data_IF_355819382646
#
_entry.id   IF_355819382646
#
_cell.length_a   1.000
_cell.length_b   1.000
_cell.length_c   1.000
_cell.angle_alpha   90.00
_cell.angle_beta   90.00
_cell.angle_gamma   90.00
#
_symmetry.space_group_name_H-M   'P 1'
#
loop_
_entity.id
_entity.type
_entity.pdbx_description
1 polymer ?
#
# COMPACT_ATOMS: atom_id res chain seq x y z
N UNK A 1 -19.99 13.25 -20.52
CA UNK A 1 -18.93 12.49 -21.73
C UNK A 1 -20.09 10.82 -21.30
N UNK A 2 -20.00 9.91 -22.03
CA UNK A 2 -20.46 8.47 -22.19
C UNK A 2 -19.93 7.39 -21.27
N UNK A 3 -20.50 6.63 -21.23
CA UNK A 3 -19.75 5.59 -20.18
C UNK A 3 -18.83 5.10 -21.54
N UNK A 4 -19.20 4.80 -22.60
CA UNK A 4 -18.20 4.40 -23.81
C UNK A 4 -17.10 4.95 -24.31
N UNK A 5 -16.95 6.30 -24.07
CA UNK A 5 -16.14 7.18 -24.38
C UNK A 5 -14.92 7.31 -23.23
N UNK A 6 -15.16 7.11 -21.97
CA UNK A 6 -14.06 6.39 -21.22
C UNK A 6 -13.61 4.91 -21.04
N UNK A 7 -14.27 4.07 -21.58
CA UNK A 7 -14.18 2.83 -21.95
C UNK A 7 -12.60 2.83 -22.67
N UNK A 8 -13.21 3.53 -24.17
CA UNK A 8 -12.34 3.80 -24.84
C UNK A 8 -10.83 4.57 -24.53
N UNK A 9 -10.71 5.40 -24.35
CA UNK A 9 -9.98 6.42 -23.53
C UNK A 9 -8.94 5.31 -22.46
N UNK A 10 -9.73 4.67 -21.33
CA UNK A 10 -8.67 3.66 -20.48
C UNK A 10 -7.96 2.68 -21.71
N UNK A 11 -8.97 1.96 -22.60
CA UNK A 11 -7.85 1.03 -23.29
C UNK A 11 -6.90 1.85 -24.24
N UNK A 12 -7.15 2.98 -24.61
CA UNK A 12 -6.37 3.30 -25.26
C UNK A 12 -5.17 3.48 -24.50
N UNK A 13 -5.26 4.06 -23.44
CA UNK A 13 -3.80 4.40 -22.42
C UNK A 13 -3.53 3.06 -22.06
N UNK A 14 -3.80 1.99 -21.99
CA UNK A 14 -3.56 0.43 -21.64
C UNK A 14 -2.57 0.05 -23.15
N UNK A 15 -3.60 0.13 -24.13
CA UNK A 15 -2.65 -0.03 -25.55
C UNK A 15 -1.68 0.36 -25.62
N UNK A 16 -1.46 2.02 -25.47
CA UNK A 16 -0.47 2.87 -25.17
C UNK A 16 0.88 2.55 -24.22
N UNK A 17 0.00 2.23 -22.91
CA UNK A 17 1.56 1.55 -22.07
C UNK A 17 1.71 0.28 -22.89
N UNK A 18 1.16 -0.49 -23.14
CA UNK A 18 1.51 -1.99 -24.26
C UNK A 18 2.82 -1.89 -24.95
N UNK A 19 2.00 -0.49 -25.78
CA UNK A 19 3.41 -0.26 -27.02
C UNK A 19 4.33 0.47 -26.71
N UNK A 20 4.81 1.46 -25.69
CA UNK A 20 5.69 1.91 -24.71
C UNK A 20 6.53 0.47 -24.42
N UNK A 21 6.04 -0.93 -23.71
CA UNK A 21 7.02 -1.54 -23.27
C UNK A 21 7.45 -1.95 -24.25
N UNK A 22 6.54 -2.43 -25.59
CA UNK A 22 7.03 -3.12 -26.24
C UNK A 22 8.08 -2.46 -27.42
N UNK A 23 8.02 -1.18 -27.56
CA UNK A 23 9.04 -0.77 -28.22
C UNK A 23 10.30 -0.47 -27.36
N UNK A 24 10.56 -1.03 -26.13
CA UNK A 24 11.48 -0.96 -25.41
C UNK A 24 11.87 0.67 -24.69
N UNK A 25 10.76 1.23 -24.84
CA UNK A 25 10.93 2.83 -23.87
C UNK A 25 10.72 2.77 -22.40
N UNK A 26 9.95 1.78 -22.14
CA UNK A 26 9.80 1.27 -20.79
C UNK A 26 10.59 0.00 -20.46
N UNK A 27 11.85 0.36 -19.89
CA UNK A 27 12.66 -1.52 -19.32
C UNK A 27 12.61 -1.18 -18.25
N UNK A 28 12.52 -2.57 -17.95
CA UNK A 28 12.96 -2.86 -16.56
C UNK A 28 13.47 -4.34 -16.02
N UNK A 29 15.16 -3.80 -15.58
CA UNK A 29 16.32 -5.36 -15.46
C UNK A 29 15.79 -6.00 -14.16
N UNK A 30 15.99 -7.16 -14.07
CA UNK A 30 15.97 -8.12 -13.00
C UNK A 30 16.45 -7.75 -12.19
N UNK A 31 16.32 -7.76 -10.77
CA UNK A 31 17.63 -7.02 -9.72
C UNK A 31 18.48 -8.46 -9.23
N UNK A 32 19.71 -8.09 -9.11
CA UNK A 32 20.58 -8.81 -8.59
C UNK A 32 20.21 -9.77 -7.59
N UNK A 33 19.40 -9.24 -6.49
CA UNK A 33 19.41 -10.40 -5.79
C UNK A 33 18.57 -11.85 -6.03
N UNK A 34 17.63 -11.40 -7.27
CA UNK A 34 17.63 -12.39 -7.75
C UNK A 34 17.92 -13.71 -8.67
N UNK A 35 18.84 -12.90 -9.16
CA UNK A 35 19.89 -13.38 -10.29
C UNK A 35 20.86 -14.35 -9.89
N UNK A 36 20.89 -13.72 -8.33
CA UNK A 36 22.30 -14.90 -7.60
C UNK A 36 21.56 -15.92 -6.97
N UNK A 37 20.25 -15.66 -6.65
CA UNK A 37 19.70 -16.81 -6.23
C UNK A 37 19.40 -17.50 -7.23
N UNK A 38 19.30 -17.19 -8.29
CA UNK A 38 18.94 -18.38 -10.29
C UNK A 38 20.37 -19.01 -10.01
N UNK A 39 21.59 -18.50 -10.07
CA UNK A 39 22.65 -18.88 -10.06
C UNK A 39 23.33 -19.67 -9.38
N UNK A 40 22.87 -20.61 -8.41
CA UNK A 40 22.64 -21.03 -7.47
C UNK A 40 21.95 -22.56 -7.40
N UNK A 41 21.16 -22.68 -8.38
CA UNK A 41 19.99 -23.44 -8.84
C UNK A 41 19.29 -23.81 -7.87
N UNK A 42 18.90 -23.03 -7.03
CA UNK A 42 17.84 -23.37 -5.69
C UNK A 42 16.49 -23.56 -6.26
N UNK A 43 15.78 -24.60 -5.62
CA UNK A 43 14.24 -24.75 -5.55
C UNK A 43 13.65 -23.76 -5.14
N UNK A 44 12.61 -22.93 -5.60
CA UNK A 44 11.69 -22.12 -4.74
C UNK A 44 11.36 -22.55 -4.03
N UNK A 45 10.80 -23.74 -3.88
CA UNK A 45 10.31 -24.59 -2.42
C UNK A 45 11.17 -24.85 -1.56
N UNK A 46 11.78 -25.17 -1.79
CA UNK A 46 12.82 -25.14 -0.69
C UNK A 46 13.53 -24.26 -0.15
N UNK A 47 13.24 -22.95 -0.94
CA UNK A 47 13.96 -21.92 -0.59
C UNK A 47 13.12 -20.99 0.55
N UNK A 48 11.56 -20.84 0.18
CA UNK A 48 10.93 -21.12 0.61
C UNK A 48 10.57 -21.59 2.43
N UNK A 49 10.57 -23.03 2.10
CA UNK A 49 10.82 -24.06 3.50
C UNK A 49 11.75 -23.66 4.62
N UNK A 50 13.14 -23.28 3.46
CA UNK A 50 14.45 -22.72 4.90
C UNK A 50 14.04 -21.51 5.17
N UNK A 51 13.29 -20.80 5.31
CA UNK A 51 13.06 -19.52 5.48
C UNK A 51 14.00 -18.42 5.44
N UNK A 52 14.29 -18.88 4.19
CA UNK A 52 15.67 -17.76 3.54
C UNK A 52 14.61 -16.24 3.07
N UNK A 53 15.93 -14.98 3.58
CA UNK A 53 14.88 -14.35 3.71
C UNK A 53 14.74 -12.94 2.49
N UNK A 54 15.11 -14.04 1.44
CA UNK A 54 14.76 -13.11 0.12
C UNK A 54 13.65 -14.52 -0.85
N UNK A 55 13.30 -15.18 0.15
CA UNK A 55 12.21 -16.43 -0.35
C UNK A 55 10.95 -15.71 -1.42
N UNK A 56 10.58 -14.73 -0.55
CA UNK A 56 9.23 -13.69 -0.56
C UNK A 56 9.06 -12.72 -1.67
N UNK A 57 10.34 -12.28 -1.91
CA UNK A 57 10.44 -11.73 -2.90
C UNK A 57 10.67 -12.80 -4.09
N UNK A 58 11.62 -13.40 -4.31
CA UNK A 58 11.58 -14.59 -5.21
C UNK A 58 10.34 -15.18 -5.78
N UNK A 59 9.02 -15.33 -4.84
CA UNK A 59 7.99 -15.49 -5.10
C UNK A 59 7.19 -14.84 -5.48
N UNK A 60 7.63 -13.66 -5.91
CA UNK A 60 6.50 -12.31 -6.46
C UNK A 60 7.22 -12.52 -8.02
N UNK A 61 8.27 -12.79 -7.96
CA UNK A 61 8.73 -12.59 -9.67
C UNK A 61 9.00 -14.41 -10.53
N UNK A 62 9.10 -15.43 -9.68
CA UNK A 62 9.28 -16.48 -9.94
C UNK A 62 8.30 -16.82 -11.00
N UNK A 63 6.91 -15.82 -11.04
CA UNK A 63 5.98 -16.20 -12.39
C UNK A 63 6.39 -15.71 -13.54
N UNK A 64 7.71 -14.13 -13.58
CA UNK A 64 8.11 -14.23 -14.37
C UNK A 64 9.00 -15.19 -15.53
N UNK A 65 9.82 -15.47 -13.95
CA UNK A 65 11.25 -16.23 -14.63
C UNK A 65 10.70 -17.63 -15.47
N UNK A 66 9.67 -18.17 -14.82
CA UNK A 66 8.98 -19.00 -15.11
C UNK A 66 8.91 -19.48 -16.61
N UNK A 67 7.90 -18.27 -17.12
CA UNK A 67 7.34 -17.48 -18.28
C UNK A 67 8.80 -17.49 -19.04
N UNK A 68 9.66 -17.15 -18.40
CA UNK A 68 10.84 -16.99 -19.34
C UNK A 68 11.68 -18.40 -19.64
N UNK A 69 11.80 -18.87 -19.00
CA UNK A 69 12.37 -20.54 -18.35
C UNK A 69 11.77 -21.28 -20.03
N UNK A 70 10.45 -21.73 -19.76
CA UNK A 70 9.39 -21.70 -20.66
C UNK A 70 9.54 -21.61 -22.29
N UNK A 71 9.83 -20.38 -22.37
CA UNK A 71 9.68 -20.03 -23.52
C UNK A 71 10.96 -18.96 -24.42
N UNK A 72 12.20 -19.29 -23.34
CA UNK A 72 13.64 -19.56 -24.16
C UNK A 72 13.86 -17.40 -24.05
N UNK A 73 12.51 -16.86 -23.81
CA UNK A 73 12.34 -15.10 -24.14
C UNK A 73 13.53 -14.61 -22.99
N UNK A 74 13.94 -13.29 -23.52
CA UNK A 74 15.11 -12.46 -22.56
C UNK A 74 13.74 -11.99 -21.18
N UNK A 75 14.56 -12.43 -19.95
CA UNK A 75 14.53 -12.42 -18.68
C UNK A 75 13.96 -10.87 -18.36
N UNK A 76 14.54 -9.99 -19.19
CA UNK A 76 14.58 -8.54 -18.79
C UNK A 76 13.10 -8.21 -19.39
N UNK A 77 13.68 -8.81 -20.78
CA UNK A 77 11.74 -8.41 -21.48
C UNK A 77 10.53 -9.13 -20.44
N UNK A 78 10.52 -10.37 -19.66
CA UNK A 78 9.55 -11.06 -19.62
C UNK A 78 9.25 -9.94 -18.18
N UNK A 79 10.07 -10.05 -17.36
CA UNK A 79 10.14 -9.15 -16.12
C UNK A 79 9.50 -7.81 -15.89
N UNK A 80 10.27 -7.04 -17.70
CA UNK A 80 9.26 -5.95 -17.82
C UNK A 80 7.33 -5.87 -18.21
N UNK A 81 7.23 -7.08 -18.99
CA UNK A 81 5.89 -6.94 -18.86
C UNK A 81 4.81 -7.36 -17.80
N UNK A 82 5.79 -8.26 -16.71
CA UNK A 82 5.65 -8.52 -15.70
C UNK A 82 5.44 -7.10 -14.19
N UNK A 83 6.25 -6.46 -14.42
CA UNK A 83 6.76 -5.17 -13.36
C UNK A 83 5.59 -4.01 -14.38
N UNK A 84 4.72 -4.18 -15.56
CA UNK A 84 4.00 -3.72 -16.56
C UNK A 84 2.28 -4.05 -15.98
N UNK A 85 2.43 -5.81 -15.70
CA UNK A 85 1.04 -6.28 -14.67
C UNK A 85 0.81 -5.75 -13.45
N UNK A 86 2.22 -5.36 -12.67
CA UNK A 86 1.76 -5.13 -11.58
C UNK A 86 1.26 -3.58 -11.56
N UNK A 87 1.42 -2.78 -12.04
CA UNK A 87 1.30 -1.30 -12.19
C UNK A 87 -0.12 -1.18 -12.75
N UNK A 88 -0.65 -1.73 -13.94
CA UNK A 88 -1.90 -1.62 -14.25
C UNK A 88 -2.69 -2.31 -12.89
N UNK A 89 -2.17 -3.49 -12.15
CA UNK A 89 -3.29 -3.90 -11.08
C UNK A 89 -2.82 -2.87 -10.33
N UNK A 90 -1.95 -2.04 -9.91
CA UNK A 90 -2.18 -0.99 -8.48
C UNK A 90 -3.09 0.58 -9.50
N UNK A 91 -2.68 0.70 -10.57
CA UNK A 91 -3.60 1.51 -11.44
C UNK A 91 -5.33 1.25 -10.87
N UNK A 92 -5.44 -0.34 -11.06
CA UNK A 92 -7.23 -0.82 -10.92
C UNK A 92 -7.73 -0.71 -9.52
N UNK A 93 -6.80 -0.88 -8.46
CA UNK A 93 -6.84 -0.92 -7.51
C UNK A 93 -7.08 0.48 -6.37
N UNK A 94 -6.20 1.21 -7.07
CA UNK A 94 -6.42 2.87 -6.78
C UNK A 94 -7.51 3.20 -7.25
N UNK A 95 -8.16 3.11 -8.70
CA UNK A 95 -9.40 3.62 -9.09
C UNK A 95 -10.26 2.98 -8.65
N UNK A 96 -10.96 1.30 -7.92
CA UNK A 96 -11.47 0.73 -7.07
C UNK A 96 -11.44 1.51 -5.72
N UNK A 97 -10.47 1.63 -4.79
CA UNK A 97 -10.32 2.40 -3.56
C UNK A 97 -10.90 4.03 -3.76
N UNK A 98 -10.82 4.49 -4.84
CA UNK A 98 -10.98 6.01 -5.08
C UNK A 98 -12.47 5.94 -4.93
N UNK A 99 -13.22 4.75 -5.92
CA UNK A 99 -14.43 5.09 -6.27
C UNK A 99 -15.42 4.42 -5.04
N UNK A 100 -15.16 3.16 -4.25
CA UNK A 100 -15.46 3.24 -2.89
C UNK A 100 -15.49 4.15 -2.04
N UNK A 101 -14.02 5.16 -1.40
CA UNK A 101 -14.16 6.24 -0.40
C UNK A 101 -15.23 7.18 -1.26
N UNK A 102 -15.53 7.39 -2.44
CA UNK A 102 -16.07 8.40 -3.36
C UNK A 102 -17.56 8.37 -2.95
N UNK A 103 -18.63 7.10 -3.33
CA UNK A 103 -19.49 6.87 -3.25
C UNK A 103 -19.73 5.74 -2.59
N UNK A 104 -19.16 4.96 -1.77
CA UNK A 104 -19.32 3.84 -1.32
C UNK A 104 -19.80 2.41 -2.31
N UNK A 105 -19.39 2.55 -2.98
CA UNK A 105 -19.63 1.50 -4.12
C UNK A 105 -18.51 1.92 -4.98
N UNK A 106 -18.31 0.67 -6.47
CA UNK A 106 -17.39 0.72 -7.47
C UNK A 106 -17.93 1.04 -8.61
N UNK A 107 -19.26 2.04 -8.73
CA UNK A 107 -19.56 2.59 -10.27
C UNK A 107 -19.01 3.66 -10.60
N UNK A 108 -18.29 4.37 -9.95
CA UNK A 108 -16.84 5.63 -10.55
C UNK A 108 -15.83 4.96 -10.78
N UNK A 109 -15.70 3.52 -10.23
CA UNK A 109 -14.35 3.14 -10.76
C UNK A 109 -13.63 3.04 -13.00
N UNK A 110 -14.73 3.27 -13.52
CA UNK A 110 -14.01 3.39 -14.58
C UNK A 110 -13.44 4.75 -15.22
N UNK A 111 -14.10 5.97 -14.47
CA UNK A 111 -13.84 7.20 -14.11
C UNK A 111 -12.71 7.93 -13.02
N UNK A 112 -12.21 7.17 -12.35
CA UNK A 112 -11.36 6.72 -11.96
C UNK A 112 -10.00 6.21 -11.85
N UNK A 113 -10.47 5.45 -12.87
CA UNK A 113 -9.11 4.38 -13.58
C UNK A 113 -8.45 5.34 -14.30
N UNK A 114 -9.17 6.39 -15.51
CA UNK A 114 -8.40 6.90 -16.68
C UNK A 114 -6.72 8.13 -15.64
N UNK A 115 -7.25 8.47 -14.31
CA UNK A 115 -6.31 9.34 -13.70
C UNK A 115 -5.61 8.49 -13.09
N UNK A 116 -6.06 7.46 -12.49
CA UNK A 116 -5.26 6.58 -11.86
C UNK A 116 -4.07 5.84 -13.01
N UNK A 117 -4.50 5.53 -14.06
CA UNK A 117 -3.37 5.21 -14.96
C UNK A 117 -2.53 6.42 -15.60
N UNK A 118 -3.01 7.17 -15.75
CA UNK A 118 -1.71 8.21 -15.95
C UNK A 118 -1.04 8.53 -14.95
N UNK A 119 -1.17 8.37 -13.55
CA UNK A 119 -0.09 8.18 -12.44
C UNK A 119 0.52 7.54 -12.36
N UNK A 120 0.13 6.12 -12.84
CA UNK A 120 1.63 4.73 -12.23
C UNK A 120 1.93 4.66 -13.57
N UNK A 121 1.69 4.73 -14.93
CA UNK A 121 2.18 5.14 -16.17
C UNK A 121 3.05 5.91 -16.08
N UNK A 122 2.75 7.33 -15.68
CA UNK A 122 4.14 8.89 -15.66
C UNK A 122 5.04 7.87 -14.52
N UNK A 123 4.42 7.13 -13.29
CA UNK A 123 5.80 6.80 -12.00
C UNK A 123 6.34 5.44 -12.98
N UNK A 124 6.09 4.92 -13.40
CA UNK A 124 6.86 3.89 -14.66
C UNK A 124 7.98 4.11 -14.99
N UNK A 125 8.32 5.00 -15.76
CA UNK A 125 9.09 5.54 -16.21
C UNK A 125 10.57 6.38 -15.19
N UNK A 126 10.01 6.84 -14.08
CA UNK A 126 11.24 7.12 -12.92
C UNK A 126 11.37 5.89 -11.96
N UNK A 127 10.91 4.52 -11.41
CA UNK A 127 11.36 3.87 -10.81
C UNK A 127 12.11 2.82 -11.23
N UNK A 128 12.34 1.58 -10.22
CA UNK A 128 12.83 0.50 -10.15
C UNK A 128 11.77 -0.67 -10.45
N UNK A 129 11.89 -1.24 -11.34
CA UNK A 129 10.72 -2.40 -11.14
C UNK A 129 10.23 -2.58 -10.07
N UNK A 130 11.22 -2.98 -8.91
CA UNK A 130 10.83 -4.07 -7.85
C UNK A 130 9.78 -3.22 -7.00
N UNK A 131 9.91 -1.33 -6.76
CA UNK A 131 8.72 -1.04 -6.13
C UNK A 131 7.10 -0.88 -7.16
N UNK A 132 6.85 -1.79 -8.01
CA UNK A 132 5.55 -1.61 -8.88
C UNK A 132 4.74 -2.59 -8.19
N UNK A 133 5.77 -4.17 -7.11
CA UNK A 133 5.07 -4.93 -6.69
C UNK A 133 4.75 -4.47 -5.31
N UNK A 134 5.27 -3.31 -4.90
CA UNK A 134 4.61 -3.11 -3.35
C UNK A 134 3.67 -1.59 -3.46
N UNK A 135 3.70 -1.27 -4.69
CA UNK A 135 2.51 -0.78 -5.09
C UNK A 135 1.04 -1.14 -5.03
N UNK A 136 1.44 -2.43 -6.40
CA UNK A 136 0.17 -3.36 -6.50
C UNK A 136 -0.25 -3.60 -4.82
N UNK A 137 0.49 -4.28 -4.39
CA UNK A 137 0.42 -5.07 -3.09
C UNK A 137 -0.45 -4.08 -2.03
N UNK A 138 -0.10 -2.68 -1.67
CA UNK A 138 -0.57 -1.88 -0.85
C UNK A 138 -1.83 -1.16 -1.72
N UNK A 139 -1.96 -0.85 -2.42
CA UNK A 139 -2.90 -0.88 -3.30
C UNK A 139 -4.64 -1.67 -3.26
N UNK A 140 -4.34 -3.00 -3.26
CA UNK A 140 -4.84 -4.13 -3.00
C UNK A 140 -4.92 -4.17 -1.40
N UNK A 141 -4.32 -3.77 -0.33
CA UNK A 141 -4.77 -3.72 1.10
C UNK A 141 -5.72 -2.81 0.97
N UNK A 142 -5.22 -1.26 0.72
CA UNK A 142 -6.29 -0.45 0.82
C UNK A 142 -7.91 -1.17 0.53
N UNK A 143 -7.89 -1.45 -0.96
CA UNK A 143 -9.62 -2.00 -0.98
C UNK A 143 -9.90 -2.68 -0.16
N UNK A 144 -9.43 -3.91 0.22
CA UNK A 144 -9.42 -5.10 0.96
C UNK A 144 -10.07 -4.09 2.83
N UNK A 145 -9.24 -3.05 2.80
CA UNK A 145 -9.75 -2.58 3.80
C UNK A 145 -10.88 -1.60 3.82
N UNK A 146 -11.12 -0.79 2.70
CA UNK A 146 -11.90 -0.19 2.44
C UNK A 146 -13.08 -0.82 2.35
N UNK A 147 -13.38 -1.83 1.85
CA UNK A 147 -14.61 -2.50 1.72
C UNK A 147 -14.84 -3.28 3.12
N UNK A 148 -14.02 -3.67 3.81
CA UNK A 148 -14.51 -4.13 5.55
C UNK A 148 -15.26 -3.42 5.87
N UNK A 149 -14.09 -2.11 5.92
CA UNK A 149 -14.90 -0.68 7.09
C UNK A 149 -16.27 -0.72 6.65
N UNK A 150 -16.82 -0.41 5.10
CA UNK A 150 -18.02 0.25 4.34
C UNK A 150 -18.36 -1.01 4.10
N UNK A 151 -18.61 -2.57 4.88
CA UNK A 151 -19.19 -3.48 5.29
C UNK A 151 -19.85 -4.16 3.80
N UNK A 152 -19.06 -3.60 2.76
CA UNK A 152 -19.57 -4.56 1.81
C UNK A 152 -18.56 -6.10 1.56
N UNK A 153 -17.30 -6.30 2.08
CA UNK A 153 -16.79 -7.63 2.56
C UNK A 153 -17.95 -8.42 3.42
N UNK A 154 -18.87 -9.25 2.46
CA UNK A 154 -19.76 -10.47 3.25
C UNK A 154 -19.00 -11.18 3.77
N UNK A 155 -17.64 -12.11 3.48
CA UNK A 155 -16.89 -13.17 4.08
C UNK A 155 -15.73 -12.29 4.34
N UNK A 156 -15.26 -13.04 5.36
CA UNK A 156 -14.19 -13.31 6.13
C UNK A 156 -12.42 -13.81 5.19
N UNK A 157 -12.73 -14.78 4.73
CA UNK A 157 -11.73 -15.61 3.72
C UNK A 157 -11.24 -14.84 2.72
N UNK A 158 -12.07 -13.87 1.80
CA UNK A 158 -11.66 -12.75 0.71
C UNK A 158 -10.84 -11.67 1.02
N UNK A 159 -11.22 -11.32 2.55
CA UNK A 159 -10.69 -10.08 3.33
C UNK A 159 -9.11 -10.30 3.60
N UNK A 160 -9.38 -11.58 4.84
CA UNK A 160 -7.83 -12.34 4.59
C UNK A 160 -7.00 -12.34 3.36
N UNK A 161 -7.46 -13.05 2.72
CA UNK A 161 -6.61 -13.66 1.19
C UNK A 161 -6.32 -12.06 0.47
N UNK A 162 -6.98 -10.80 0.75
CA UNK A 162 -6.49 -10.08 0.12
C UNK A 162 -5.63 -9.02 1.13
N UNK A 163 -5.32 -9.30 2.31
CA UNK A 163 -4.43 -8.71 3.44
C UNK A 163 -3.60 -9.65 3.32
N UNK A 164 -3.22 -10.64 2.97
CA UNK A 164 -2.46 -11.90 2.99
C UNK A 164 -1.20 -11.76 1.59
N UNK A 165 -2.14 -11.92 0.40
CA UNK A 165 -1.58 -11.50 -0.94
C UNK A 165 -0.91 -10.18 -1.23
N UNK A 166 -1.83 -9.00 0.12
CA UNK A 166 -1.17 -7.76 -0.16
C UNK A 166 0.52 -7.84 0.26
N UNK A 167 0.45 -8.39 1.44
CA UNK A 167 2.02 -8.78 2.09
C UNK A 167 2.98 -9.64 1.23
N UNK A 168 2.24 -10.29 0.67
CA UNK A 168 3.23 -11.09 -0.48
C UNK A 168 3.74 -10.31 -1.51
N UNK A 169 2.82 -9.30 -2.19
CA UNK A 169 3.49 -8.32 -3.06
C UNK A 169 4.45 -7.20 -2.43
N UNK A 170 4.43 -6.83 -0.86
CA UNK A 170 4.72 -5.67 -0.39
C UNK A 170 6.32 -6.86 -0.05
N UNK A 171 6.60 -7.87 -0.05
CA UNK A 171 7.62 -8.55 0.28
C UNK A 171 9.36 -8.30 -0.25
N UNK A 172 8.93 -7.82 -1.45
CA UNK A 172 9.80 -7.18 -1.97
C UNK A 172 10.98 -6.32 -1.62
N UNK A 173 10.41 -5.96 -0.77
CA UNK A 173 11.64 -5.19 0.78
C UNK A 173 10.78 -4.87 1.59
N UNK A 174 11.68 -5.28 2.59
CA UNK A 174 11.51 -5.30 4.15
C UNK A 174 10.64 -4.09 4.42
N UNK A 175 11.04 -3.16 4.27
CA UNK A 175 10.26 -1.80 4.56
C UNK A 175 8.95 -1.39 4.24
N UNK A 176 9.04 -1.84 2.80
CA UNK A 176 7.46 -2.05 2.54
C UNK A 176 6.70 -3.08 3.04
N UNK A 177 7.28 -4.51 3.46
CA UNK A 177 6.59 -5.41 4.41
C UNK A 177 6.35 -4.96 5.39
N UNK A 178 6.93 -4.50 6.29
CA UNK A 178 6.74 -3.70 7.75
C UNK A 178 5.60 -2.74 7.76
N UNK A 179 5.95 -1.95 6.52
CA UNK A 179 4.14 -0.91 6.44
C UNK A 179 3.48 -1.82 6.31
N UNK A 180 3.16 -2.59 5.19
CA UNK A 180 2.02 -3.51 4.89
C UNK A 180 1.27 -4.04 6.57
N UNK A 181 2.46 -4.58 7.37
CA UNK A 181 1.72 -4.94 8.81
C UNK A 181 1.50 -4.60 9.49
N UNK A 182 2.26 -3.41 9.61
CA UNK A 182 1.51 -1.83 10.65
C UNK A 182 0.28 -1.45 10.19
N UNK A 183 -0.01 -1.29 8.64
CA UNK A 183 -1.09 -1.16 8.59
C UNK A 183 -2.27 -1.83 8.61
N UNK A 184 -2.27 -3.07 8.90
CA UNK A 184 -2.92 -4.39 8.78
C UNK A 184 -3.33 -4.17 10.21
N UNK A 185 -2.18 -3.81 10.97
CA UNK A 185 -2.31 -3.82 12.83
C UNK A 185 -2.76 -2.22 13.26
N UNK A 186 -2.66 -1.03 12.64
CA UNK A 186 -3.31 -0.07 13.15
C UNK A 186 -4.85 0.23 13.04
N UNK A 187 -4.85 -0.67 11.42
CA UNK A 187 -6.39 -0.99 11.32
C UNK A 187 -7.15 -1.73 11.90
N UNK A 188 -6.88 -2.67 12.41
CA UNK A 188 -7.59 -3.88 13.51
C UNK A 188 -7.39 -3.18 14.64
N UNK A 189 -6.36 -2.34 15.40
CA UNK A 189 -6.77 -1.76 16.31
C UNK A 189 -7.71 -0.14 16.55
N UNK A 190 -7.69 0.06 15.78
CA UNK A 190 -8.61 1.56 15.08
C UNK A 190 -9.75 0.98 15.01
N UNK A 191 -10.38 -0.23 14.88
CA UNK A 191 -11.90 -0.73 15.09
C UNK A 191 -12.56 -0.32 16.29
N UNK A 192 -13.65 0.23 16.25
CA UNK A 192 -14.18 0.30 17.42
C UNK A 192 -14.11 -0.98 18.28
N UNK A 193 -12.96 -1.45 19.58
CA UNK A 193 -12.96 -2.72 20.22
C UNK A 193 -13.88 -2.68 21.45
N UNK A 194 -14.07 -1.13 21.69
CA UNK A 194 -15.36 -1.14 23.36
C UNK A 194 -15.85 0.25 22.73
N UNK A 195 -17.29 0.26 22.24
CA UNK A 195 -17.77 1.69 22.39
C UNK A 195 -19.24 1.62 23.60
N UNK A 196 -19.30 2.49 24.45
CA UNK A 196 -20.20 1.72 25.28
C UNK A 196 -20.41 0.86 26.35
N UNK A 197 -19.01 0.16 26.89
CA UNK A 197 -19.29 -0.99 27.48
C UNK A 197 -19.67 -2.46 26.63
N UNK A 198 -20.30 -2.00 25.47
CA UNK A 198 -20.70 -2.78 24.69
C UNK A 198 -19.50 -3.88 23.86
N UNK A 199 -19.39 -5.54 24.14
CA UNK A 199 -18.44 -6.04 23.47
C UNK A 199 -18.56 -6.04 22.20
N UNK A 200 -17.14 -5.94 22.34
CA UNK A 200 -17.05 -6.70 20.58
C UNK A 200 -18.03 -7.35 19.53
N UNK A 201 -18.06 -6.28 18.53
CA UNK A 201 -18.92 -6.99 17.95
C UNK A 201 -18.08 -8.09 16.61
N UNK A 202 -19.12 -9.79 17.16
CA UNK A 202 -17.88 -10.50 16.54
C UNK A 202 -16.98 -10.17 15.29
N UNK A 203 -17.54 -9.59 14.43
CA UNK A 203 -16.66 -9.13 13.44
C UNK A 203 -15.25 -8.58 13.85
N UNK A 204 -15.58 -7.31 14.19
CA UNK A 204 -14.31 -6.92 14.49
C UNK A 204 -13.45 -7.62 15.66
N UNK A 205 -13.88 -8.56 16.28
CA UNK A 205 -13.01 -9.26 17.41
C UNK A 205 -12.12 -10.06 16.16
N UNK A 206 -12.85 -10.82 14.81
CA UNK A 206 -11.93 -11.91 14.20
C UNK A 206 -11.58 -11.08 13.38
N UNK A 207 -11.68 -9.75 13.43
CA UNK A 207 -10.48 -9.54 12.40
C UNK A 207 -9.40 -8.88 13.47
N UNK A 208 -9.82 -8.38 14.33
CA UNK A 208 -8.33 -8.08 15.48
C UNK A 208 -7.98 -9.74 15.86
N UNK A 209 -8.28 -10.70 15.92
CA UNK A 209 -7.60 -12.00 16.21
C UNK A 209 -7.17 -12.37 14.74
N UNK A 210 -7.29 -11.80 13.88
CA UNK A 210 -7.09 -12.38 12.47
C UNK A 210 -5.48 -11.73 11.87
N UNK A 211 -5.82 -10.22 12.35
CA UNK A 211 -4.69 -9.89 12.23
C UNK A 211 -3.81 -9.61 12.72
N UNK A 212 -3.93 -9.78 14.62
CA UNK A 212 -2.95 -10.62 15.44
C UNK A 212 -2.23 -11.97 14.82
N UNK A 213 -2.93 -12.80 14.49
CA UNK A 213 -2.82 -14.11 14.01
C UNK A 213 -1.70 -14.12 12.83
N UNK A 214 -1.64 -13.03 12.18
CA UNK A 214 -0.93 -12.56 10.95
C UNK A 214 0.42 -12.28 11.28
N UNK A 215 0.33 -10.88 12.28
CA UNK A 215 1.72 -10.77 12.84
C UNK A 215 2.09 -11.74 13.39
N UNK A 216 1.32 -12.62 14.14
CA UNK A 216 2.18 -13.56 14.94
C UNK A 216 3.38 -14.78 14.58
N UNK A 217 2.38 -15.12 13.44
CA UNK A 217 2.75 -15.92 12.27
C UNK A 217 4.02 -15.09 11.38
N UNK A 218 4.20 -13.91 11.09
CA UNK A 218 5.40 -13.44 10.45
C UNK A 218 6.41 -12.87 11.20
N UNK A 219 6.03 -12.95 12.71
CA UNK A 219 6.72 -12.62 13.93
C UNK A 219 8.47 -12.97 13.54
N UNK A 220 8.69 -14.30 13.19
CA UNK A 220 9.93 -14.46 12.93
C UNK A 220 10.84 -14.24 11.44
N UNK A 221 10.10 -13.93 10.91
CA UNK A 221 10.21 -13.22 9.46
C UNK A 221 10.50 -11.88 10.08
N UNK A 222 9.70 -10.98 10.44
CA UNK A 222 9.98 -9.35 10.43
C UNK A 222 11.23 -9.61 11.49
N UNK A 223 11.47 -10.20 12.58
CA UNK A 223 12.35 -10.50 13.69
C UNK A 223 13.38 -10.46 12.80
N UNK A 224 13.98 -11.79 11.91
CA UNK A 224 15.22 -11.87 11.53
C UNK A 224 15.36 -10.89 10.32
N UNK A 225 14.58 -10.11 9.86
CA UNK A 225 14.32 -9.14 8.66
C UNK A 225 15.14 -8.02 9.22
N UNK A 226 15.03 -7.41 10.52
CA UNK A 226 14.93 -6.20 11.21
C UNK A 226 16.41 -6.26 12.28
N UNK A 227 16.78 -7.88 12.40
CA UNK A 227 17.92 -7.92 12.88
C UNK A 227 19.22 -8.15 11.87
N UNK A 228 18.70 -8.59 10.56
CA UNK A 228 19.78 -8.81 9.73
C UNK A 228 19.80 -7.40 9.03
N UNK A 229 19.32 -6.36 9.07
CA UNK A 229 19.08 -5.01 8.63
C UNK A 229 20.30 -4.03 9.52
N UNK A 230 19.74 -4.11 10.84
CA UNK A 230 20.62 -3.73 12.32
C UNK A 230 21.96 -3.86 12.08
N UNK A 231 22.01 -5.47 11.60
CA UNK A 231 23.60 -5.97 12.19
C UNK A 231 24.34 -5.84 10.20
N UNK A 232 23.79 -5.46 9.32
CA UNK A 232 24.26 -4.55 8.12
C UNK A 232 24.80 -3.72 8.44
N UNK A 233 24.00 -2.47 9.40
CA UNK A 233 24.60 -1.33 9.61
C UNK A 233 25.43 -1.47 10.80
N UNK A 234 25.99 -2.59 10.98
CA UNK A 234 26.93 -2.29 12.56
C UNK A 234 26.61 -3.09 13.23
N UNK A 235 25.33 -3.50 13.88
CA UNK A 235 25.27 -4.82 14.66
C UNK A 235 24.53 -3.93 16.16
N UNK A 236 23.41 -3.89 17.34
CA UNK A 236 23.28 -3.49 18.21
C UNK A 236 22.76 -1.99 17.92
N UNK A 237 22.82 -1.07 19.23
CA UNK A 237 22.07 0.51 19.06
C UNK A 237 22.96 0.91 17.87
N UNK A 238 24.14 0.82 18.01
CA UNK A 238 24.81 1.74 16.74
C UNK A 238 24.20 1.19 15.26
N UNK A 239 24.35 -0.04 15.17
CA UNK A 239 23.42 -0.19 13.99
C UNK A 239 22.51 0.21 13.65
N UNK A 240 21.12 0.59 14.58
CA UNK A 240 19.73 0.90 14.67
C UNK A 240 20.04 2.21 14.18
N UNK A 241 20.95 2.96 14.95
CA UNK A 241 20.96 4.60 14.47
C UNK A 241 21.45 4.81 13.08
N UNK A 242 22.72 4.06 12.55
CA UNK A 242 22.75 3.85 11.83
C UNK A 242 21.89 3.96 10.31
N UNK A 243 20.90 2.84 10.73
CA UNK A 243 19.92 2.44 9.81
C UNK A 243 19.00 3.69 9.73
N UNK A 244 18.68 4.45 10.68
CA UNK A 244 17.90 5.36 10.83
C UNK A 244 18.64 6.52 10.13
N UNK A 245 19.92 6.72 10.18
CA UNK A 245 20.21 7.98 9.18
C UNK A 245 20.19 7.47 7.83
N UNK A 246 19.72 6.21 7.40
CA UNK A 246 19.86 5.70 5.78
C UNK A 246 18.73 6.41 5.83
N UNK A 247 18.30 6.45 4.35
CA UNK A 247 17.18 7.22 3.79
C UNK A 247 17.20 8.84 3.85
N UNK A 248 15.44 8.88 4.04
CA UNK A 248 15.65 10.67 4.72
C UNK A 248 15.98 10.43 6.01
N UNK A 249 16.05 9.78 6.80
CA UNK A 249 16.75 10.28 7.83
C UNK A 249 18.15 10.25 8.32
N UNK A 250 19.10 10.51 6.94
CA UNK A 250 20.55 11.39 6.65
C UNK A 250 20.19 12.64 7.71
N UNK A 251 19.45 13.18 7.17
CA UNK A 251 18.91 14.93 7.41
C UNK A 251 18.97 14.87 9.13
N UNK A 252 18.48 13.96 9.70
CA UNK A 252 18.50 14.45 11.45
C UNK A 252 19.53 14.13 11.84
N UNK A 253 19.99 15.05 12.94
CA UNK A 253 21.01 15.31 13.37
C UNK A 253 20.99 14.28 14.45
N UNK A 254 22.50 13.51 14.65
CA UNK A 254 22.95 12.39 14.94
C UNK A 254 23.34 12.47 16.68
N UNK A 255 23.74 13.54 17.47
CA UNK A 255 24.30 13.35 18.78
C UNK A 255 22.58 12.67 19.73
N UNK A 256 23.22 12.29 20.91
CA UNK A 256 21.95 11.80 21.88
C UNK A 256 21.05 12.73 22.11
N UNK A 257 21.23 13.78 22.47
CA UNK A 257 19.72 14.46 22.95
C UNK A 257 19.18 14.81 21.76
N UNK A 258 19.45 15.51 20.48
CA UNK A 258 18.50 15.25 19.90
C UNK A 258 17.66 14.03 19.06
N UNK A 259 18.39 13.23 19.13
CA UNK A 259 17.69 12.03 18.76
C UNK A 259 16.66 11.28 19.57
N UNK A 260 17.05 11.68 21.35
CA UNK A 260 16.01 11.46 22.04
C UNK A 260 14.64 12.37 21.81
N UNK A 261 14.69 13.76 21.50
CA UNK A 261 14.06 14.96 21.47
C UNK A 261 13.44 14.66 19.99
N UNK A 262 13.88 13.85 19.21
CA UNK A 262 13.32 13.21 17.97
C UNK A 262 12.67 12.02 18.21
N UNK A 263 13.14 11.33 18.91
CA UNK A 263 12.31 10.01 19.21
C UNK A 263 11.09 10.58 20.40
N UNK A 264 10.97 11.20 20.89
CA UNK A 264 9.83 11.50 22.37
C UNK A 264 9.02 12.14 21.31
N UNK A 265 9.20 13.60 20.65
CA UNK A 265 8.46 14.63 20.00
C UNK A 265 7.93 13.89 18.75
N UNK A 266 8.71 12.80 18.42
CA UNK A 266 8.46 12.31 17.06
C UNK A 266 6.98 10.70 17.08
N UNK A 267 7.64 10.56 18.37
CA UNK A 267 6.72 9.55 19.06
C UNK A 267 5.54 10.37 19.66
N UNK A 268 4.89 11.67 20.23
CA UNK A 268 4.36 12.00 20.33
C UNK A 268 3.22 12.41 19.42
N UNK A 269 4.02 13.22 18.64
CA UNK A 269 3.35 13.83 17.23
C UNK A 269 2.39 12.38 16.73
N UNK A 270 3.17 11.38 16.47
CA UNK A 270 2.69 10.31 15.38
C UNK A 270 1.45 9.25 16.28
N UNK A 271 1.45 9.18 17.98
CA UNK A 271 0.62 9.19 18.85
C UNK A 271 -0.49 9.79 18.45
N UNK A 272 -0.47 11.74 18.23
CA UNK A 272 -1.81 11.90 18.07
C UNK A 272 -2.12 11.76 16.88
N UNK A 273 -1.43 12.07 15.90
CA UNK A 273 -1.89 11.63 14.13
C UNK A 273 -2.42 10.24 14.31
N UNK A 274 -1.88 9.11 14.97
CA UNK A 274 -2.79 8.08 14.54
C UNK A 274 -3.65 7.63 15.83
N UNK A 275 -4.08 9.09 16.93
CA UNK A 275 -5.27 8.42 17.85
C UNK A 275 -6.27 9.38 16.90
N UNK A 276 -6.16 10.43 16.00
CA UNK A 276 -6.86 11.17 15.62
C UNK A 276 -7.86 10.21 14.12
N UNK A 277 -6.43 9.75 13.21
CA UNK A 277 -6.74 8.87 12.10
C UNK A 277 -8.03 7.60 13.03
N UNK A 278 -7.54 7.17 14.05
CA UNK A 278 -8.63 6.12 14.56
C UNK A 278 -9.46 6.75 14.81
N UNK A 279 -9.54 7.75 15.56
CA UNK A 279 -10.96 8.62 15.68
C UNK A 279 -12.15 8.17 14.25
N UNK A 280 -11.46 8.84 13.39
CA UNK A 280 -11.83 8.73 11.50
C UNK A 280 -12.32 7.74 11.44
N UNK A 281 -11.08 6.47 11.55
CA UNK A 281 -11.74 5.25 11.05
C UNK A 281 -13.18 4.40 12.34
N UNK A 282 -12.81 5.02 13.30
CA UNK A 282 -14.60 4.91 14.30
C UNK A 282 -15.73 5.18 13.80
N UNK A 283 -15.31 6.61 13.37
CA UNK A 283 -16.61 7.49 12.78
C UNK A 283 -16.93 7.03 11.26
N UNK A 284 -15.90 5.94 10.60
CA UNK A 284 -16.42 5.01 9.68
C UNK A 284 -16.36 6.41 8.28
N UNK A 285 -15.29 7.15 8.58
CA UNK A 285 -15.38 8.25 7.12
C UNK A 285 -14.07 7.65 6.58
N UNK A 286 -15.03 7.24 4.99
CA UNK A 286 -14.69 6.52 3.83
C UNK A 286 -13.10 6.46 3.56
N UNK A 287 -12.42 8.10 4.10
CA UNK A 287 -11.01 8.10 3.55
C UNK A 287 -9.91 7.42 4.52
N UNK A 288 -10.41 7.57 5.91
CA UNK A 288 -9.80 6.86 7.04
C UNK A 288 -8.89 5.97 6.63
N UNK A 289 -9.17 4.59 6.61
CA UNK A 289 -8.27 3.76 6.21
C UNK A 289 -6.95 3.84 4.88
N UNK A 290 -7.34 4.75 3.99
CA UNK A 290 -6.43 5.44 2.95
C UNK A 290 -5.41 6.42 3.73
N UNK A 291 -5.87 6.99 4.39
CA UNK A 291 -5.57 8.17 4.95
C UNK A 291 -4.10 7.56 6.33
N UNK A 292 -5.06 6.65 6.84
CA UNK A 292 -3.72 5.32 7.85
C UNK A 292 -2.47 4.82 6.92
N UNK A 293 -2.94 4.28 5.78
CA UNK A 293 -2.00 3.66 4.97
C UNK A 293 -1.04 5.02 4.18
N UNK A 294 -1.46 6.22 4.48
CA UNK A 294 -0.27 7.03 3.42
C UNK A 294 0.65 7.31 4.47
N UNK A 295 -0.05 7.56 5.93
CA UNK A 295 0.26 8.36 7.18
C UNK A 295 1.82 7.26 8.08
N UNK A 296 1.57 5.56 7.89
CA UNK A 296 2.13 5.40 7.94
C UNK A 296 3.52 4.51 7.35
N UNK A 297 3.09 4.61 5.48
CA UNK A 297 4.22 4.71 4.50
C UNK A 297 5.16 6.09 4.65
N UNK A 298 4.52 7.18 4.89
CA UNK A 298 4.92 8.15 4.88
C UNK A 298 6.04 8.07 6.46
N UNK A 299 5.76 7.53 7.55
CA UNK A 299 6.61 7.75 8.48
C UNK A 299 7.68 6.37 8.15
N UNK A 300 7.77 4.85 7.27
CA UNK A 300 8.17 4.21 6.92
C UNK A 300 9.11 5.01 5.97
N UNK A 301 9.40 6.08 5.45
CA UNK A 301 10.21 6.94 4.73
C UNK A 301 11.31 7.48 5.46
N UNK A 302 11.39 7.07 6.62
CA UNK A 302 12.15 7.69 7.92
C UNK A 302 13.67 6.43 7.58
N UNK A 303 13.03 4.84 7.31
CA UNK A 303 14.21 3.75 6.89
C UNK A 303 14.44 3.97 5.46
N UNK A 304 13.81 4.64 4.42
CA UNK A 304 13.58 4.21 3.06
C UNK A 304 13.32 4.90 1.97
N UNK A 305 13.53 5.26 1.00
CA UNK A 305 13.11 6.24 0.08
C UNK A 305 11.95 5.14 -0.43
N UNK A 306 12.73 4.26 -1.33
CA UNK A 306 10.95 2.75 -1.61
C UNK A 306 10.23 3.08 -0.55
N UNK A 307 10.63 2.78 0.95
CA UNK A 307 9.23 2.96 1.63
C UNK A 307 8.20 3.92 1.52
N UNK A 308 8.66 5.05 1.30
CA UNK A 308 8.13 5.96 1.13
C UNK A 308 7.39 6.59 0.24
N UNK A 309 8.10 5.79 -1.16
CA UNK A 309 7.13 5.85 -2.39
C UNK A 309 5.78 5.07 -2.17
N UNK A 310 5.77 3.90 -1.24
CA UNK A 310 4.57 3.30 -1.29
C UNK A 310 3.25 3.92 -0.22
N UNK A 311 3.54 4.79 -0.31
CA UNK A 311 2.61 6.31 0.19
C UNK A 311 1.83 6.53 -1.07
N UNK A 312 2.35 6.37 -2.38
CA UNK A 312 1.52 6.92 -3.78
C UNK A 312 0.25 6.74 -4.01
N UNK A 313 0.10 5.47 -3.82
CA UNK A 313 -1.25 4.71 -4.32
C UNK A 313 -2.10 5.15 -3.13
N UNK A 314 -1.88 5.56 -2.02
CA UNK A 314 -2.77 6.06 -0.91
C UNK A 314 -3.49 7.14 -1.17
N UNK A 315 -1.91 8.24 -1.52
CA UNK A 315 -1.59 9.69 -2.11
C UNK A 315 -2.66 9.78 -3.23
N UNK A 316 -2.91 9.14 -4.38
CA UNK A 316 -3.20 8.96 -5.63
C UNK A 316 -5.20 8.53 -5.43
N UNK A 317 -4.98 8.02 -3.98
CA UNK A 317 -6.64 7.54 -3.73
C UNK A 317 -7.47 8.84 -3.45
N UNK A 318 -6.45 9.39 -2.26
CA UNK A 318 -7.07 10.86 -1.26
C UNK A 318 -7.43 11.55 -3.14
N UNK A 319 -5.72 11.91 -3.65
CA UNK A 319 -6.16 12.94 -4.92
C UNK A 319 -7.15 13.15 -5.92
N UNK A 320 -7.47 11.40 -6.02
CA UNK A 320 -8.39 10.99 -6.90
C UNK A 320 -9.50 11.49 -6.17
N UNK A 321 -9.93 10.91 -5.07
CA UNK A 321 -11.36 11.27 -3.86
C UNK A 321 -11.40 12.59 -4.28
N UNK A 322 -10.72 13.40 -3.74
CA UNK A 322 -10.84 14.83 -3.69
C UNK A 322 -10.93 15.88 -4.74
N UNK A 323 -10.37 15.58 -6.08
CA UNK A 323 -10.56 16.38 -7.58
C UNK A 323 -11.96 15.59 -8.11
N UNK A 324 -12.67 14.42 -7.86
CA UNK A 324 -13.77 14.23 -8.32
C UNK A 324 -15.00 14.60 -6.76
N UNK A 325 -14.90 14.60 -5.62
CA UNK A 325 -15.86 14.97 -4.75
C UNK A 325 -16.58 16.00 -5.55
N UNK A 326 -16.11 17.45 -5.79
CA UNK A 326 -17.46 18.53 -6.37
C UNK A 326 -18.04 17.58 -7.33
N UNK A 327 -18.28 16.51 -8.33
CA UNK A 327 -18.76 16.24 -9.29
C UNK A 327 -19.59 15.45 -9.27
N UNK A 328 -19.57 14.81 -7.72
CA UNK A 328 -20.25 13.55 -7.36
C UNK A 328 -21.66 13.89 -6.18
N UNK A 329 -20.95 14.69 -5.23
CA UNK A 329 -21.69 15.05 -3.83
C UNK A 329 -22.05 16.21 -4.43
N UNK A 330 -23.65 16.16 -4.84
CA UNK A 330 -24.29 17.21 -5.52
C UNK A 330 -24.25 18.61 -3.73
N UNK A 331 -23.74 18.94 -4.17
CA UNK A 331 -23.61 20.34 -2.71
C UNK A 331 -25.07 20.37 -2.48
N UNK A 332 -25.51 19.74 -1.24
CA UNK A 332 -26.73 20.09 -0.78
C UNK A 332 -26.66 21.63 -0.59
N UNK A 333 -27.83 22.48 -1.42
CA UNK A 333 -28.30 24.01 -1.30
C UNK A 333 -28.20 24.18 -0.14
N UNK A 334 -27.69 25.39 0.27
CA UNK A 334 -27.70 25.32 2.02
C UNK A 334 -29.26 25.57 1.97
N UNK A 335 -29.56 24.46 3.12
CA UNK A 335 -30.58 24.79 3.72
C UNK A 335 -31.05 26.67 3.98
N UNK A 336 -32.26 26.67 3.26
CA UNK A 336 -32.72 28.42 3.25
C UNK A 336 -32.44 28.77 4.95
N UNK A 337 -31.90 30.05 4.85
CA UNK A 337 -31.85 29.91 6.01
C UNK A 337 -32.98 30.37 6.83
N UNK A 338 -33.57 29.93 8.03
CA UNK A 338 -34.42 29.62 9.06
C UNK A 338 -35.26 30.82 8.64
N UNK A 339 -35.92 31.30 8.58
CA UNK A 339 -36.81 32.23 7.96
C UNK A 339 -36.16 33.04 9.24
N UNK A 340 -35.80 33.80 9.35
CA UNK A 340 -36.03 34.95 10.24
C UNK A 340 -37.13 35.85 10.56
N UNK A 341 -38.40 35.35 10.85
CA UNK A 341 -39.61 35.74 11.43
C UNK A 341 -39.98 35.85 12.47
N UNK A 342 -38.81 36.81 13.00
CA UNK A 342 -38.65 37.00 13.85
C UNK A 342 -38.85 38.83 13.57
N UNK A 343 -39.71 39.49 13.84
CA UNK A 343 -39.79 40.99 14.02
C UNK A 343 -40.79 41.45 12.42
N UNK A 344 -42.03 41.13 12.46
CA UNK A 344 -43.09 41.97 12.21
C UNK A 344 -44.04 41.82 13.28
N UNK A 345 -44.17 42.60 14.13
CA UNK A 345 -45.29 43.23 14.92
C UNK A 345 -45.87 44.60 14.92
#
# INVERSE_FOLDING_TARGET
MRISAMKWLNAGLIAFYCLLIGLGIVQFSLWNQITDIISYNTDPVSLLLSGHLHALRFAVVFPALWVALMTGWDQDLIFTAWVGIAILLCSIQVARASSLALVGNESLRRWTLFPSLLVFIGISFAMNGRIAFAFAGIACLLVSQLRWHLGIHRKLTGFLLGQLGSLILMSVSTGTFMVGALVILTFALSQPVIRDGQYLRRREAIHFGSALLVILSLYPLLGKSLLKNIDFYGGGFVGLVRMLQHGLGRFFPTDTVSLLVLAGGGGFFAYHVLRLLALLVRQRHPLAPVALGACLAMAGGLFGLSTLLVSLPALAVIGITWAFRPLVVKREAPLPAPNSGLYST
#
